data_IF_347386853012
#
_entry.id   IF_347386853012
#
_cell.length_a   1.000
_cell.length_b   1.000
_cell.length_c   1.000
_cell.angle_alpha   90.00
_cell.angle_beta   90.00
_cell.angle_gamma   90.00
#
_symmetry.space_group_name_H-M   'P 1'
#
loop_
_entity.id
_entity.type
_entity.pdbx_description
1 polymer ?
#
# COMPACT_ATOMS: atom_id res chain seq x y z
N UNK A 1 -1.27 25.59 3.65
CA UNK A 1 -0.59 24.02 3.44
C UNK A 1 -1.55 22.87 3.87
N UNK A 2 -3.05 23.01 3.81
CA UNK A 2 -3.75 21.88 4.14
C UNK A 2 -4.40 21.07 3.00
N UNK A 3 -4.31 21.27 1.42
CA UNK A 3 -4.35 20.67 0.54
C UNK A 3 -3.33 19.63 0.40
N UNK A 4 -2.29 19.47 0.52
CA UNK A 4 -1.39 18.73 0.29
C UNK A 4 -1.40 17.32 0.78
N UNK A 5 -2.07 17.46 2.48
CA UNK A 5 -2.39 16.05 3.61
C UNK A 5 -3.47 15.21 2.65
N UNK A 6 -4.94 16.09 2.30
CA UNK A 6 -5.74 15.50 1.77
C UNK A 6 -5.66 15.04 0.79
N UNK A 7 -4.31 15.42 -0.13
CA UNK A 7 -4.23 14.53 -1.99
C UNK A 7 -3.34 13.43 -1.06
N UNK A 8 -2.82 13.74 -0.30
CA UNK A 8 -1.57 12.46 0.28
C UNK A 8 -2.68 11.41 0.76
N UNK A 9 -3.41 11.42 1.77
CA UNK A 9 -5.01 10.78 2.33
C UNK A 9 -5.38 9.83 0.68
N UNK A 10 -6.12 10.58 0.02
CA UNK A 10 -6.64 10.22 -1.10
C UNK A 10 -5.83 9.41 -2.20
N UNK A 11 -5.02 9.66 -2.50
CA UNK A 11 -4.03 9.51 -3.41
C UNK A 11 -3.46 7.85 -2.75
N UNK A 12 -3.15 7.70 -1.31
CA UNK A 12 -3.47 6.35 -0.51
C UNK A 12 -4.29 5.70 -0.41
N UNK A 13 -5.14 5.88 -0.31
CA UNK A 13 -6.69 5.50 -0.75
C UNK A 13 -6.80 4.49 -1.94
N UNK A 14 -6.37 5.32 -3.03
CA UNK A 14 -6.35 4.69 -3.89
C UNK A 14 -5.49 3.82 -4.68
N UNK A 15 -4.53 3.99 -4.06
CA UNK A 15 -3.17 2.97 -3.68
C UNK A 15 -3.23 1.27 -3.17
N UNK A 16 -4.17 1.63 -2.00
CA UNK A 16 -5.10 0.38 -1.16
C UNK A 16 -6.14 -0.26 -2.52
N UNK A 17 -7.04 0.50 -3.30
CA UNK A 17 -7.72 0.27 -4.04
C UNK A 17 -6.89 -0.57 -4.85
N UNK A 18 -5.74 -0.36 -5.74
CA UNK A 18 -5.31 -1.35 -6.66
C UNK A 18 -4.75 -2.17 -5.76
N UNK A 19 -4.24 -2.37 -5.17
CA UNK A 19 -3.87 -3.28 -4.33
C UNK A 19 -5.06 -4.42 -4.18
N UNK A 20 -6.23 -3.94 -3.58
CA UNK A 20 -7.39 -4.84 -3.58
C UNK A 20 -7.78 -5.62 -4.98
N UNK A 21 -7.40 -5.03 -6.20
CA UNK A 21 -7.61 -5.23 -7.09
C UNK A 21 -6.84 -6.51 -7.66
N UNK A 22 -5.37 -6.23 -7.27
CA UNK A 22 -4.42 -7.08 -7.42
C UNK A 22 -4.50 -7.67 -6.95
N UNK A 23 -4.83 -8.44 -5.95
CA UNK A 23 -5.59 -9.04 -4.66
C UNK A 23 -6.27 -10.43 -5.57
N UNK A 24 -7.54 -9.47 -5.70
CA UNK A 24 -8.72 -10.00 -6.16
C UNK A 24 -8.28 -11.11 -7.28
N UNK A 25 -8.22 -10.21 -8.42
CA UNK A 25 -7.66 -10.60 -9.78
C UNK A 25 -6.37 -11.73 -9.28
N UNK A 26 -5.34 -11.98 -8.81
CA UNK A 26 -4.32 -12.99 -8.05
C UNK A 26 -4.99 -14.08 -7.86
N UNK A 27 -6.29 -13.99 -6.43
CA UNK A 27 -6.88 -14.86 -6.36
C UNK A 27 -7.71 -15.41 -7.65
N UNK A 28 -8.66 -14.78 -8.06
CA UNK A 28 -9.43 -15.26 -8.91
C UNK A 28 -8.86 -16.09 -10.55
N UNK A 29 -7.70 -15.78 -10.60
CA UNK A 29 -6.65 -15.90 -11.87
C UNK A 29 -5.80 -17.18 -10.90
N UNK A 30 -5.89 -17.40 -10.29
CA UNK A 30 -4.68 -18.56 -9.12
C UNK A 30 -3.52 -18.29 -9.65
N UNK A 31 -2.99 -17.02 -9.99
CA UNK A 31 -1.91 -16.68 -10.08
C UNK A 31 -0.57 -15.94 -9.36
N UNK A 32 -0.21 -16.14 -8.88
CA UNK A 32 0.46 -16.21 -7.37
C UNK A 32 1.65 -15.48 -7.96
N UNK A 33 2.35 -15.78 -8.96
CA UNK A 33 3.44 -15.64 -9.73
C UNK A 33 3.31 -13.78 -10.26
N UNK A 34 2.15 -14.03 -11.19
CA UNK A 34 2.09 -12.67 -11.79
C UNK A 34 1.19 -11.29 -10.99
N UNK A 35 0.78 -12.47 -9.99
CA UNK A 35 -0.10 -11.12 -8.54
C UNK A 35 1.71 -10.59 -7.54
N UNK A 36 2.58 -11.65 -7.49
CA UNK A 36 3.50 -10.89 -6.82
C UNK A 36 4.82 -9.56 -8.04
N UNK A 37 4.40 -9.89 -9.23
CA UNK A 37 5.13 -8.92 -10.51
C UNK A 37 4.08 -7.83 -10.20
N UNK A 38 3.05 -7.90 -10.10
CA UNK A 38 2.09 -6.87 -10.36
C UNK A 38 2.33 -5.49 -8.71
N UNK A 39 2.45 -6.93 -8.10
CA UNK A 39 2.69 -6.36 -6.80
C UNK A 39 3.65 -5.65 -6.46
N UNK A 40 4.61 -6.31 -6.72
CA UNK A 40 6.09 -5.40 -7.06
C UNK A 40 5.78 -4.33 -8.10
N UNK A 41 5.93 -4.18 -9.08
CA UNK A 41 5.24 -3.08 -9.56
C UNK A 41 4.13 -1.92 -8.72
N UNK A 42 3.35 -2.17 -8.26
CA UNK A 42 2.57 -1.27 -7.65
C UNK A 42 3.38 -1.00 -6.23
N UNK A 43 4.31 -1.57 -6.10
CA UNK A 43 5.34 -1.27 -4.68
C UNK A 43 5.73 -0.12 -5.20
N UNK A 44 6.63 -0.48 -6.04
CA UNK A 44 7.54 0.73 -6.87
C UNK A 44 6.92 1.94 -7.01
N UNK A 45 6.03 2.21 -7.85
CA UNK A 45 5.19 3.53 -7.69
C UNK A 45 4.56 4.21 -6.46
N UNK A 46 4.08 3.11 -5.82
CA UNK A 46 3.37 3.50 -4.17
C UNK A 46 4.61 4.68 -3.51
N UNK A 47 5.92 3.49 -2.89
CA UNK A 47 6.84 4.11 -2.94
C UNK A 47 7.60 5.75 -2.97
N UNK A 48 7.59 5.87 -4.77
CA UNK A 48 7.51 7.32 -5.47
C UNK A 48 6.50 7.86 -4.84
N UNK A 49 5.54 7.41 -5.09
CA UNK A 49 4.51 8.67 -4.76
C UNK A 49 4.28 8.49 -3.26
N UNK A 50 4.24 8.06 -2.21
CA UNK A 50 4.68 8.13 -0.66
C UNK A 50 5.80 9.37 -0.59
N UNK A 51 6.46 8.94 -0.96
CA UNK A 51 7.62 9.81 -1.08
C UNK A 51 7.41 11.48 -1.28
N UNK A 52 7.02 11.11 -2.23
CA UNK A 52 6.50 12.72 -2.44
C UNK A 52 5.23 13.28 -1.74
N UNK A 53 4.54 12.37 -1.39
CA UNK A 53 2.93 13.03 -0.42
C UNK A 53 2.76 13.19 0.64
N UNK A 54 3.49 11.99 1.08
CA UNK A 54 3.64 11.70 2.26
C UNK A 54 4.98 11.44 3.18
N UNK A 55 6.33 11.68 2.35
CA UNK A 55 7.17 11.82 3.03
C UNK A 55 8.26 10.74 2.87
N UNK A 56 9.49 10.85 3.03
CA UNK A 56 10.73 9.36 2.94
C UNK A 56 10.61 8.32 4.04
N UNK A 57 10.55 8.72 5.28
CA UNK A 57 9.99 7.42 6.12
C UNK A 57 8.64 6.60 5.64
N UNK A 58 7.58 7.17 5.33
CA UNK A 58 6.36 6.62 4.49
C UNK A 58 7.12 5.33 3.43
N UNK A 59 7.78 5.95 2.95
CA UNK A 59 8.41 5.25 1.63
C UNK A 59 8.85 4.46 1.78
N UNK A 60 10.17 4.31 2.66
CA UNK A 60 11.12 3.66 3.23
C UNK A 60 10.60 2.70 3.87
N UNK A 61 9.51 2.74 5.12
CA UNK A 61 9.22 1.77 5.40
C UNK A 61 8.36 0.57 4.46
N UNK A 62 7.54 1.05 3.82
CA UNK A 62 6.80 0.41 2.51
C UNK A 62 7.95 -0.42 1.65
N UNK A 63 9.05 0.20 1.59
CA UNK A 63 9.91 -0.20 0.54
C UNK A 63 10.62 -1.45 1.70
N UNK A 64 11.08 -1.19 2.60
CA UNK A 64 11.49 -2.34 3.51
C UNK A 64 10.96 -3.31 3.84
N UNK A 65 9.46 -3.24 3.63
CA UNK A 65 7.99 -4.29 3.66
C UNK A 65 8.81 -4.97 2.45
N UNK A 66 9.40 -6.17 2.46
CA UNK A 66 9.83 -7.05 2.03
C UNK A 66 8.96 -8.29 1.32
N UNK A 67 8.79 -8.99 0.52
CA UNK A 67 7.61 -9.91 0.16
C UNK A 67 8.40 -11.57 1.22
N UNK A 68 7.77 -11.90 2.35
CA UNK A 68 8.39 -13.13 3.02
C UNK A 68 8.69 -13.96 2.03
N UNK A 69 9.76 -14.75 2.92
CA UNK A 69 10.17 -15.38 2.23
C UNK A 69 9.07 -16.52 1.96
N UNK A 70 8.75 -17.56 1.32
CA UNK A 70 7.41 -18.28 0.69
C UNK A 70 7.47 -19.41 2.31
N UNK A 71 6.96 -19.73 2.98
CA UNK A 71 7.16 -20.58 4.38
C UNK A 71 5.72 -21.59 4.38
N UNK A 72 5.08 -21.00 4.18
CA UNK A 72 3.59 -21.35 3.83
C UNK A 72 3.49 -22.38 2.19
N UNK A 73 3.50 -23.81 2.18
CA UNK A 73 2.72 -24.53 1.02
C UNK A 73 2.21 -24.13 -0.25
N UNK A 74 1.22 -22.83 1.02
CA UNK A 74 0.28 -22.57 -0.24
C UNK A 74 0.22 -21.09 -0.51
N UNK A 75 1.09 -20.82 -1.63
CA UNK A 75 0.77 -19.78 -1.98
C UNK A 75 0.22 -18.08 -2.03
N UNK A 76 -1.08 -18.68 -1.68
CA UNK A 76 -2.40 -17.98 -2.10
C UNK A 76 -2.57 -17.06 -1.11
N UNK A 77 -2.16 -18.27 0.80
CA UNK A 77 -2.78 -17.46 1.37
C UNK A 77 -1.54 -16.20 2.20
N UNK A 78 -0.38 -17.03 1.60
CA UNK A 78 1.58 -16.31 1.56
C UNK A 78 0.77 -14.34 1.07
N UNK A 79 0.57 -15.04 -0.27
CA UNK A 79 0.19 -13.69 -1.49
C UNK A 79 -1.01 -12.94 -0.07
N UNK A 80 -2.45 -13.26 0.17
CA UNK A 80 -2.85 -12.78 0.68
C UNK A 80 -3.02 -11.91 1.78
N UNK A 81 -1.94 -13.07 2.67
CA UNK A 81 -1.35 -11.74 4.14
C UNK A 81 -0.43 -10.83 3.57
N UNK A 82 0.44 -11.40 2.86
CA UNK A 82 1.09 -10.11 2.18
C UNK A 82 0.18 -8.91 1.64
N UNK A 83 -0.35 -8.60 0.78
CA UNK A 83 -1.45 -7.98 0.88
C UNK A 83 -2.27 -7.18 1.99
N UNK A 84 -2.21 -7.54 2.51
CA UNK A 84 -3.20 -7.16 3.77
C UNK A 84 -2.45 -7.10 4.81
N UNK A 85 -0.61 -7.03 4.80
CA UNK A 85 0.19 -6.34 6.01
C UNK A 85 0.09 -4.74 4.80
N UNK A 86 0.45 -5.20 3.80
CA UNK A 86 0.61 -3.80 2.70
C UNK A 86 -0.40 -2.57 2.88
N UNK A 87 -1.85 -3.02 3.09
CA UNK A 87 -3.43 -2.25 2.75
C UNK A 87 -3.28 -2.18 4.70
N UNK A 88 -3.04 -3.47 5.04
CA UNK A 88 -3.34 -2.48 6.88
C UNK A 88 -2.26 -0.95 7.26
N UNK A 89 -1.02 -1.35 6.54
CA UNK A 89 0.07 -0.16 6.75
C UNK A 89 -0.41 1.12 5.89
N UNK A 90 -1.07 1.46 4.56
CA UNK A 90 -1.25 2.55 3.59
C UNK A 90 -2.82 2.85 4.35
N UNK A 91 -3.45 1.90 5.30
CA UNK A 91 -4.78 2.64 6.13
C UNK A 91 -4.63 3.36 7.00
N UNK A 92 -3.54 2.39 7.87
CA UNK A 92 -3.01 3.49 9.08
C UNK A 92 -2.34 5.01 8.59
N UNK A 93 -1.52 4.89 7.92
CA UNK A 93 -0.55 5.70 7.08
C UNK A 93 -1.74 6.60 6.76
N UNK A 94 -2.84 6.34 5.90
CA UNK A 94 -3.61 7.27 5.47
C UNK A 94 -4.43 8.25 6.61
N UNK A 95 -4.75 7.33 7.86
CA UNK A 95 -5.04 7.88 8.97
C UNK A 95 -4.43 8.93 9.27
N UNK A 96 -2.87 8.38 9.46
CA UNK A 96 -2.06 9.52 10.02
C UNK A 96 -1.63 10.54 9.72
N UNK A 97 -1.72 10.91 8.07
CA UNK A 97 -1.76 11.95 7.62
C UNK A 97 -3.11 12.74 7.73
N UNK A 98 -4.79 12.47 7.51
CA UNK A 98 -5.59 12.90 7.74
C UNK A 98 -5.80 13.24 9.63
N UNK A 99 -5.40 12.74 10.30
CA UNK A 99 -4.83 13.35 11.55
C UNK A 99 -3.89 14.56 12.08
N UNK A 100 -2.79 14.59 11.06
CA UNK A 100 -1.80 15.66 11.15
C UNK A 100 -2.30 16.30 10.60
N UNK A 101 -2.74 16.38 9.69
CA UNK A 101 -3.68 18.17 8.95
C UNK A 101 -4.56 18.93 10.20
N UNK A 102 -3.95 19.85 10.13
CA UNK A 102 -4.58 20.55 10.90
C UNK A 102 -6.17 20.79 11.07
N UNK A 103 -7.12 20.99 12.06
CA UNK A 103 -8.52 20.52 11.86
C UNK A 103 -8.27 22.19 11.65
N UNK A 104 -9.14 22.49 10.32
CA UNK A 104 -9.34 24.22 9.56
C UNK A 104 -10.44 24.72 11.02
N UNK A 105 -9.24 25.48 11.59
CA UNK A 105 -10.04 26.53 12.26
C UNK A 105 -11.17 27.51 11.95
N UNK A 106 -12.43 27.19 11.77
CA UNK A 106 -13.54 28.08 12.10
C UNK A 106 -13.74 28.84 13.17
#
# INVERSE_FOLDING_TARGET
MAETGLSAATMIDQQVKELDAIATRTIQDFNTTLGTERMGQWKIRTVALLQQHAGQSAADELARKKPGMAFTNDLIEEFTDEVESYRSYLVTLAKRIRAAAPPAAG
#
